data_IF_654294179322
#
_entry.id   IF_654294179322
#
_cell.length_a   1.000
_cell.length_b   1.000
_cell.length_c   1.000
_cell.angle_alpha   90.00
_cell.angle_beta   90.00
_cell.angle_gamma   90.00
#
_symmetry.space_group_name_H-M   'P 1'
#
loop_
_entity.id
_entity.type
_entity.pdbx_description
1 polymer ?
#
# COMPACT_ATOMS: atom_id res chain seq x y z
N UNK A 1 -3.30 12.39 2.95
CA UNK A 1 -3.04 12.21 1.72
C UNK A 1 -2.07 13.76 1.22
N UNK A 2 -1.54 13.72 0.05
CA UNK A 2 -1.21 15.02 -0.18
C UNK A 2 -2.65 15.16 -1.74
N UNK A 3 -3.52 16.23 -1.17
CA UNK A 3 -4.00 17.28 -1.83
C UNK A 3 -3.13 16.92 -3.37
N UNK A 4 -3.93 16.52 -4.37
CA UNK A 4 -3.61 16.63 -5.89
C UNK A 4 -2.73 15.61 -6.41
N UNK A 5 -2.79 14.06 -5.38
CA UNK A 5 -1.86 12.92 -6.07
C UNK A 5 -3.26 11.54 -5.74
N UNK A 6 -3.29 11.39 -6.41
CA UNK A 6 -4.50 9.95 -7.05
C UNK A 6 -3.12 8.66 -7.15
N UNK A 7 -3.50 7.59 -6.80
CA UNK A 7 -2.95 6.18 -7.09
C UNK A 7 -3.78 5.09 -7.40
N UNK A 8 -3.73 4.92 -8.59
CA UNK A 8 -4.79 3.31 -8.99
C UNK A 8 -3.64 2.78 -9.09
N UNK A 9 -4.06 1.16 -8.17
CA UNK A 9 -3.74 0.17 -8.25
C UNK A 9 -4.45 -0.75 -8.81
N UNK A 10 -3.93 -1.79 -9.79
CA UNK A 10 -4.27 -3.19 -10.33
C UNK A 10 -5.31 -4.02 -9.10
N UNK A 11 -5.60 -4.53 -9.30
CA UNK A 11 -6.23 -5.67 -8.44
C UNK A 11 -5.10 -6.90 -7.97
N UNK A 12 -3.99 -7.08 -8.56
CA UNK A 12 -2.88 -7.80 -8.88
C UNK A 12 -2.36 -6.91 -7.77
N UNK A 13 -1.80 -5.95 -8.44
CA UNK A 13 -0.63 -5.22 -7.23
C UNK A 13 -1.22 -5.05 -6.29
N UNK A 14 -2.27 -4.64 -5.72
CA UNK A 14 -3.30 -4.42 -4.25
C UNK A 14 -3.16 -5.65 -3.45
N UNK A 15 -3.30 -6.98 -4.58
CA UNK A 15 -3.17 -8.20 -3.50
C UNK A 15 -1.50 -8.10 -3.45
N UNK A 16 -0.57 -7.71 -4.00
CA UNK A 16 0.80 -7.94 -3.51
C UNK A 16 1.08 -7.06 -2.65
N UNK A 17 0.32 -6.16 -2.23
CA UNK A 17 0.70 -4.78 -1.19
C UNK A 17 0.36 -5.65 0.04
N UNK A 18 -0.82 -5.98 0.06
CA UNK A 18 -1.60 -6.56 0.69
C UNK A 18 -0.80 -7.84 1.82
N UNK A 19 -0.24 -8.84 0.91
CA UNK A 19 0.68 -9.41 1.46
C UNK A 19 2.21 -9.00 1.65
N UNK A 20 2.70 -7.98 1.34
CA UNK A 20 3.63 -7.09 1.76
C UNK A 20 3.17 -6.94 3.46
N UNK A 21 2.06 -6.06 3.26
CA UNK A 21 1.64 -5.69 4.69
C UNK A 21 1.26 -6.76 5.65
N UNK A 22 0.95 -7.68 5.23
CA UNK A 22 0.97 -8.88 6.24
C UNK A 22 1.68 -10.01 6.69
N UNK A 23 2.75 -10.34 5.66
CA UNK A 23 3.81 -10.87 6.26
C UNK A 23 4.75 -10.23 7.33
N UNK A 24 4.65 -11.22 8.35
CA UNK A 24 5.63 -10.56 9.58
C UNK A 24 6.75 -10.95 9.41
N UNK A 25 7.15 -11.45 8.18
CA UNK A 25 8.60 -11.20 7.80
C UNK A 25 9.81 -10.73 7.06
N UNK A 26 8.67 -9.80 6.56
CA UNK A 26 8.60 -8.25 6.11
C UNK A 26 9.52 -7.33 6.82
N UNK A 27 10.76 -6.22 6.35
CA UNK A 27 10.82 -5.35 7.18
C UNK A 27 10.41 -4.56 7.47
N UNK A 28 9.85 -3.77 8.54
CA UNK A 28 8.88 -2.82 8.77
C UNK A 28 8.92 -1.58 7.91
N UNK A 29 9.84 -1.01 7.48
CA UNK A 29 9.92 -0.25 6.30
C UNK A 29 8.65 -0.39 5.28
N UNK A 30 8.96 -1.80 4.46
CA UNK A 30 8.46 -1.95 3.43
C UNK A 30 7.05 -2.32 3.81
N UNK A 31 6.75 -2.58 5.13
CA UNK A 31 4.83 -3.00 5.65
C UNK A 31 4.65 -1.38 5.29
N UNK A 32 5.33 -0.38 6.35
CA UNK A 32 4.77 1.02 6.31
C UNK A 32 4.43 1.31 4.81
N UNK A 33 5.57 1.54 3.66
CA UNK A 33 5.04 1.92 2.46
C UNK A 33 3.82 1.53 1.59
N UNK A 34 3.91 -0.11 2.48
CA UNK A 34 2.99 -0.58 1.55
C UNK A 34 1.32 -0.24 1.92
N UNK A 35 1.27 0.24 3.55
CA UNK A 35 0.04 1.05 3.97
C UNK A 35 0.49 1.95 3.89
N UNK A 36 1.03 3.00 3.81
CA UNK A 36 0.96 4.02 2.74
C UNK A 36 0.15 4.68 1.45
N UNK A 37 0.58 3.42 0.65
CA UNK A 37 0.09 2.87 -0.74
C UNK A 37 -0.87 2.68 -0.71
N UNK A 38 -1.57 1.53 0.04
CA UNK A 38 -3.01 0.98 0.22
C UNK A 38 -3.95 2.45 0.57
N UNK A 39 -3.77 3.08 1.55
CA UNK A 39 -5.09 3.83 2.00
C UNK A 39 -4.74 4.84 1.07
N UNK A 40 -3.61 5.51 0.60
CA UNK A 40 -3.20 6.32 -0.87
C UNK A 40 -4.14 6.21 -2.17
N UNK A 41 -4.45 4.80 -2.12
CA UNK A 41 -5.16 4.41 -3.40
C UNK A 41 -6.78 4.36 -2.71
N UNK A 42 -6.83 4.09 -1.23
CA UNK A 42 -8.40 4.18 -0.86
C UNK A 42 -9.07 5.24 -0.69
N UNK A 43 -8.27 6.58 -0.57
CA UNK A 43 -8.96 7.57 -0.53
C UNK A 43 -8.49 7.98 1.08
N UNK A 44 -7.68 7.42 1.53
CA UNK A 44 -8.13 8.13 3.50
C UNK A 44 -6.49 8.51 3.58
#
# INVERSE_FOLDING_TARGET
>A
MRTGISITLTPYDRQRLEAVASNRNTAQKHVWRAVIVLLSADGV
#
